data_IF_225449068714
#
_entry.id   IF_225449068714
#
_cell.length_a   1.000
_cell.length_b   1.000
_cell.length_c   1.000
_cell.angle_alpha   90.00
_cell.angle_beta   90.00
_cell.angle_gamma   90.00
#
_symmetry.space_group_name_H-M   'P 1'
#
loop_
_entity.id
_entity.type
_entity.pdbx_description
1 polymer ?
#
# COMPACT_ATOMS: atom_id res chain seq x y z
N UNK A 1 -1.33 3.01 -20.45
CA UNK A 1 0.33 2.44 -19.89
C UNK A 1 0.01 1.91 -18.54
N UNK A 2 0.14 0.78 -18.81
CA UNK A 2 -0.50 -0.23 -17.36
C UNK A 2 0.87 -0.18 -16.50
N UNK A 3 0.42 0.44 -15.31
CA UNK A 3 1.77 1.15 -14.02
C UNK A 3 1.05 -0.32 -13.12
N UNK A 4 1.89 -1.40 -13.37
CA UNK A 4 1.91 -2.11 -12.56
C UNK A 4 3.27 -2.90 -12.19
N UNK A 5 3.76 -2.81 -10.39
CA UNK A 5 4.62 -3.19 -10.26
C UNK A 5 4.69 -4.38 -8.94
N UNK A 6 5.46 -5.59 -9.35
CA UNK A 6 5.38 -6.46 -8.26
C UNK A 6 6.50 -7.02 -7.71
N UNK A 7 6.51 -7.29 -6.24
CA UNK A 7 7.78 -7.91 -6.33
C UNK A 7 7.55 -9.12 -4.74
N UNK A 8 8.56 -9.87 -4.64
CA UNK A 8 8.27 -11.19 -3.47
C UNK A 8 9.48 -10.98 -2.57
N UNK A 9 9.42 -10.79 -1.60
CA UNK A 9 9.93 -10.36 -0.63
C UNK A 9 9.84 -11.08 0.41
N UNK A 10 10.97 -11.34 1.59
CA UNK A 10 10.32 -11.47 2.92
C UNK A 10 10.10 -10.30 3.91
N UNK A 11 9.06 -9.96 4.57
CA UNK A 11 9.06 -8.97 5.26
C UNK A 11 9.25 -8.69 7.02
N UNK A 12 10.33 -8.37 7.03
CA UNK A 12 10.69 -8.29 8.54
C UNK A 12 9.54 -7.79 9.36
N UNK A 13 9.56 -8.67 10.48
CA UNK A 13 8.35 -8.22 11.53
C UNK A 13 7.13 -8.80 10.83
N UNK A 14 6.73 -9.24 9.60
CA UNK A 14 5.67 -8.97 9.53
C UNK A 14 4.54 -7.95 9.06
N UNK A 15 5.28 -6.73 8.78
CA UNK A 15 4.90 -5.62 8.48
C UNK A 15 5.43 -4.56 7.17
N UNK A 16 5.18 -4.51 6.69
CA UNK A 16 4.93 -2.80 5.07
C UNK A 16 4.46 -1.58 5.08
N UNK A 17 4.94 -0.74 4.78
CA UNK A 17 4.23 0.52 5.10
C UNK A 17 4.50 1.37 3.17
N UNK A 18 3.68 1.75 3.03
CA UNK A 18 3.14 2.34 2.05
C UNK A 18 2.83 3.76 2.21
N UNK A 19 3.86 4.44 1.03
CA UNK A 19 4.31 6.57 1.55
C UNK A 19 4.72 6.48 0.29
N UNK A 20 4.82 7.86 0.54
CA UNK A 20 5.52 8.98 -0.59
C UNK A 20 6.66 9.38 -0.03
N UNK A 21 7.76 8.61 -0.49
CA UNK A 21 9.77 8.66 -0.25
C UNK A 21 10.40 10.27 -0.28
N UNK A 22 9.10 11.04 -0.98
CA UNK A 22 10.02 12.09 -0.93
C UNK A 22 9.61 12.96 0.23
N UNK A 23 8.34 12.67 0.92
CA UNK A 23 7.69 13.40 2.09
C UNK A 23 8.08 13.05 3.20
N UNK A 24 7.98 14.01 4.32
CA UNK A 24 7.84 13.62 5.74
C UNK A 24 6.35 12.79 6.01
N UNK A 25 7.02 11.42 6.51
CA UNK A 25 5.36 10.54 6.63
C UNK A 25 5.09 10.63 8.38
N UNK A 26 3.54 10.51 8.60
CA UNK A 26 3.49 10.60 10.23
C UNK A 26 3.49 8.74 9.88
N UNK A 27 4.09 7.55 10.85
CA UNK A 27 3.93 6.36 10.70
C UNK A 27 2.44 6.21 11.78
N UNK A 28 1.72 5.07 11.37
CA UNK A 28 0.40 5.28 12.34
C UNK A 28 1.14 4.30 13.81
N UNK A 29 0.56 4.84 15.00
CA UNK A 29 0.79 4.22 16.45
C UNK A 29 0.29 2.80 16.17
N UNK A 30 0.81 1.68 17.07
CA UNK A 30 0.33 0.36 16.62
C UNK A 30 -0.80 0.73 17.56
N UNK A 31 -1.97 0.58 17.14
CA UNK A 31 -2.86 0.92 17.96
C UNK A 31 -4.10 -0.58 18.34
N UNK A 32 -3.04 -1.68 17.06
CA UNK A 32 -3.91 -3.35 17.50
C UNK A 32 -5.41 -3.40 16.40
N UNK A 33 -5.71 -2.37 16.39
CA UNK A 33 -6.98 -2.17 15.97
C UNK A 33 -7.84 -2.99 14.42
N UNK A 34 -6.52 -3.11 13.51
CA UNK A 34 -6.73 -4.23 12.59
C UNK A 34 -5.36 -4.56 11.92
N UNK A 35 -5.56 -5.41 10.78
CA UNK A 35 -4.15 -5.98 10.04
C UNK A 35 -3.77 -4.48 9.22
N UNK A 36 -4.56 -3.60 8.95
CA UNK A 36 -4.39 -2.58 7.89
C UNK A 36 -3.97 -1.34 8.97
N UNK A 37 -3.16 -0.04 9.02
CA UNK A 37 -3.49 0.90 10.00
C UNK A 37 -2.82 2.16 8.75
N UNK A 38 -3.42 2.81 8.73
CA UNK A 38 -3.58 4.54 8.18
C UNK A 38 -4.04 5.40 8.04
N UNK A 39 -2.29 6.72 8.33
CA UNK A 39 -2.73 8.00 8.29
C UNK A 39 -2.85 8.82 7.14
N UNK A 40 -2.66 9.95 7.53
CA UNK A 40 -3.32 11.12 6.22
C UNK A 40 -2.01 10.58 5.27
N UNK A 41 -0.80 10.23 5.51
CA UNK A 41 0.10 10.27 4.60
C UNK A 41 1.38 8.75 4.50
N UNK A 42 0.22 8.00 5.30
CA UNK A 42 1.54 6.46 5.40
C UNK A 42 0.31 5.54 5.83
N UNK A 43 -0.02 4.17 4.98
CA UNK A 43 -0.40 2.77 5.31
C UNK A 43 0.66 1.94 5.52
N UNK A 44 0.64 1.42 7.02
CA UNK A 44 0.86 -0.07 7.10
C UNK A 44 -0.12 -1.10 7.01
N UNK A 45 0.71 -2.07 6.38
CA UNK A 45 0.12 -3.56 6.08
C UNK A 45 0.56 -4.51 7.20
N UNK A 46 -0.03 -5.47 8.01
CA UNK A 46 0.14 -6.71 8.40
C UNK A 46 0.12 -7.32 7.71
N UNK A 47 1.64 -8.63 7.13
CA UNK A 47 1.67 -9.87 6.65
C UNK A 47 2.18 -10.68 7.38
N UNK A 48 2.45 -11.81 6.53
CA UNK A 48 3.00 -13.00 7.25
C UNK A 48 4.48 -12.64 7.58
N UNK A 49 4.64 -13.19 8.85
CA UNK A 49 5.98 -12.87 8.96
C UNK A 49 7.37 -13.77 7.97
N UNK A 50 8.25 -13.15 8.58
CA UNK A 50 9.80 -13.71 7.47
C UNK A 50 9.88 -14.83 7.70
N UNK A 51 9.64 -15.46 8.52
CA UNK A 51 10.00 -16.69 9.47
C UNK A 51 8.94 -17.92 8.95
N UNK A 52 8.12 -17.89 8.08
CA UNK A 52 7.13 -18.29 7.65
C UNK A 52 6.88 -18.48 5.66
N UNK A 53 7.59 -17.33 5.43
CA UNK A 53 7.95 -17.44 4.35
C UNK A 53 8.12 -15.69 3.29
N UNK A 54 8.08 -16.01 2.35
CA UNK A 54 7.81 -14.66 1.50
C UNK A 54 6.89 -14.39 1.26
N UNK A 55 6.43 -13.20 1.09
CA UNK A 55 5.17 -12.54 0.77
C UNK A 55 5.21 -11.63 -0.77
N UNK A 56 4.01 -11.99 -1.67
CA UNK A 56 4.05 -11.14 -2.70
C UNK A 56 3.40 -9.42 -2.68
N UNK A 57 4.11 -8.99 -2.88
CA UNK A 57 3.73 -7.31 -2.70
C UNK A 57 3.16 -6.92 -4.56
N UNK A 58 2.41 -6.30 -4.78
CA UNK A 58 1.22 -5.84 -6.33
C UNK A 58 1.29 -4.68 -5.58
N UNK A 59 1.68 -3.68 -6.71
CA UNK A 59 1.30 -2.54 -6.54
C UNK A 59 0.40 -2.50 -8.31
N UNK A 60 -0.65 -1.83 -8.31
CA UNK A 60 -1.18 -1.45 -9.16
C UNK A 60 -1.95 -0.78 -9.64
N UNK A 61 -2.21 0.28 -10.48
CA UNK A 61 -2.93 1.59 -10.77
C UNK A 61 -4.63 1.01 -10.99
N UNK A 62 -4.75 0.20 -11.64
CA UNK A 62 -5.73 -0.75 -12.07
C UNK A 62 -5.99 -1.60 -10.58
N UNK A 63 -8.20 -1.44 -10.59
CA UNK A 63 -8.37 -2.36 -9.89
C UNK A 63 -8.64 -3.57 -11.11
N UNK A 64 -7.86 -4.74 -11.03
CA UNK A 64 -7.83 -5.93 -11.77
C UNK A 64 -8.46 -7.22 -10.72
N UNK A 65 -9.40 -7.86 -10.86
CA UNK A 65 -9.71 -9.21 -10.10
C UNK A 65 -8.32 -10.03 -9.89
N UNK A 66 -7.84 -9.57 -8.50
CA UNK A 66 -6.34 -10.04 -7.68
C UNK A 66 -6.82 -11.53 -7.01
N UNK A 67 -8.45 -12.22 -7.07
CA UNK A 67 -8.49 -13.17 -6.24
C UNK A 67 -8.55 -12.81 -4.73
N UNK A 68 -8.66 -11.56 -4.59
CA UNK A 68 -8.36 -11.28 -3.51
C UNK A 68 -9.36 -10.80 -2.44
N UNK A 69 -9.48 -9.85 -0.99
CA UNK A 69 -10.75 -9.46 -0.78
C UNK A 69 -10.06 -8.26 0.07
N UNK A 70 -10.49 -7.33 -0.23
CA UNK A 70 -10.59 -5.85 0.07
C UNK A 70 -10.48 -5.40 1.73
N UNK A 71 -9.10 -5.63 2.11
CA UNK A 71 -9.11 -5.46 3.83
C UNK A 71 -9.39 -3.69 4.07
N UNK A 72 -8.62 -3.40 3.20
CA UNK A 72 -8.79 -1.52 3.84
C UNK A 72 -8.91 -0.60 2.23
N UNK A 73 -9.76 0.17 2.34
CA UNK A 73 -9.87 1.42 1.42
C UNK A 73 -9.93 2.97 2.58
N UNK A 74 -8.72 3.61 1.27
CA UNK A 74 -8.96 4.91 2.29
C UNK A 74 -7.93 5.90 0.82
N UNK A 75 -7.58 7.18 1.31
CA UNK A 75 -6.95 8.10 0.52
C UNK A 75 -5.56 8.40 1.16
N UNK A 76 -4.27 7.89 0.29
CA UNK A 76 -2.79 9.03 0.57
C UNK A 76 -2.67 10.20 0.19
N UNK A 77 -1.72 11.08 1.20
CA UNK A 77 -0.94 12.23 0.48
C UNK A 77 -0.11 12.04 -0.17
N UNK A 78 0.35 12.06 -1.13
CA UNK A 78 1.32 12.13 -2.03
C UNK A 78 1.51 12.89 -3.01
N UNK A 79 1.78 14.15 -2.25
CA UNK A 79 2.27 15.44 -2.83
C UNK A 79 3.44 15.12 -3.60
N UNK A 80 4.61 14.23 -3.59
CA UNK A 80 5.93 13.95 -3.97
C UNK A 80 5.72 13.02 -5.61
N UNK A 81 4.45 12.75 -5.67
CA UNK A 81 3.29 11.87 -6.89
C UNK A 81 4.74 10.56 -6.88
N UNK A 82 4.88 10.13 -5.77
CA UNK A 82 5.64 8.70 -5.97
C UNK A 82 4.83 7.91 -5.32
N UNK A 83 4.71 6.76 -4.82
CA UNK A 83 4.37 5.93 -3.41
C UNK A 83 5.63 4.51 -3.50
N UNK A 84 5.99 4.36 -2.79
CA UNK A 84 6.47 3.05 -2.45
C UNK A 84 6.06 2.44 -1.42
N UNK A 85 6.31 0.99 -1.42
CA UNK A 85 6.09 0.09 -0.20
C UNK A 85 7.13 -0.10 0.41
N UNK A 86 7.62 0.39 1.47
CA UNK A 86 8.83 -0.08 2.17
C UNK A 86 8.52 -0.97 2.95
N UNK A 87 9.42 -2.13 3.42
CA UNK A 87 9.57 -2.92 5.11
C UNK A 87 9.69 -2.09 6.25
N UNK A 88 9.97 -3.14 7.08
CA UNK A 88 10.02 -2.31 8.58
C UNK A 88 11.72 -1.73 8.46
N UNK A 89 12.37 -2.31 7.58
CA UNK A 89 13.90 -1.75 7.77
C UNK A 89 14.36 -0.72 6.69
N UNK A 90 13.05 0.13 6.37
CA UNK A 90 13.07 1.11 5.40
C UNK A 90 13.43 0.66 3.79
N UNK A 91 13.21 -0.74 3.74
CA UNK A 91 13.84 -1.37 2.28
C UNK A 91 12.78 -0.90 1.36
N UNK A 92 12.92 -0.42 0.50
CA UNK A 92 11.74 0.31 -0.90
C UNK A 92 12.03 -1.27 -1.50
N UNK A 93 11.02 -1.93 -1.86
CA UNK A 93 10.47 -3.33 -2.19
C UNK A 93 9.56 -2.93 -3.87
N UNK A 94 9.12 -1.93 -3.55
CA UNK A 94 8.12 -1.66 -4.83
C UNK A 94 7.85 0.04 -4.94
N UNK A 95 8.39 0.77 -6.33
CA UNK A 95 7.94 2.49 -6.39
C UNK A 95 7.04 2.32 -7.29
N UNK A 96 6.01 3.44 -7.03
CA UNK A 96 4.86 3.70 -8.41
C UNK A 96 5.25 4.92 -8.61
N UNK A 97 5.15 5.86 -9.66
CA UNK A 97 4.54 7.01 -9.77
C UNK A 97 2.93 7.43 -10.29
N UNK A 98 2.46 8.40 -9.36
CA UNK A 98 0.87 8.73 -9.08
C UNK A 98 0.90 10.27 -9.43
N UNK A 99 0.32 10.63 -10.48
CA UNK A 99 0.13 11.61 -10.99
C UNK A 99 -0.70 12.69 -9.81
N UNK A 100 -1.65 12.26 -8.54
CA UNK A 100 -1.81 13.27 -8.15
C UNK A 100 -1.36 13.39 -6.61
N UNK A 101 -1.95 14.74 -6.09
CA UNK A 101 -1.46 14.98 -5.19
C UNK A 101 -2.04 14.04 -3.83
N UNK A 102 -3.02 13.53 -4.03
CA UNK A 102 -4.02 12.73 -3.27
C UNK A 102 -4.15 11.61 -4.20
N UNK A 103 -3.42 10.10 -3.03
CA UNK A 103 -3.89 8.94 -3.93
C UNK A 103 -5.32 8.10 -3.31
N UNK A 104 -6.01 7.61 -3.98
CA UNK A 104 -6.78 6.37 -3.83
C UNK A 104 -6.26 5.06 -3.56
N UNK A 105 -6.25 4.54 -2.58
CA UNK A 105 -5.22 3.08 -1.81
C UNK A 105 -6.30 2.73 -1.56
N UNK A 106 -5.99 1.19 -2.23
CA UNK A 106 -7.07 0.41 -1.91
C UNK A 106 -6.34 -0.56 -1.65
N UNK A 107 -6.25 -2.11 -0.21
CA UNK A 107 -5.70 -3.08 -0.26
C UNK A 107 -6.43 -4.37 -0.23
N UNK A 108 -5.90 -4.96 -1.24
CA UNK A 108 -6.61 -6.71 -1.06
C UNK A 108 -5.60 -7.17 -0.85
N UNK A 109 -6.11 -8.35 0.08
CA UNK A 109 -4.72 -9.22 0.68
C UNK A 109 -6.09 -11.26 0.38
N UNK A 110 -5.25 -11.77 0.25
CA UNK A 110 -5.94 -13.04 -0.15
C UNK A 110 -6.37 -14.04 1.44
N UNK A 111 -5.93 -13.54 2.54
CA UNK A 111 -5.80 -13.66 3.69
C UNK A 111 -5.85 -12.48 4.63
N UNK A 112 -6.92 -12.94 5.80
CA UNK A 112 -7.70 -11.34 6.33
C UNK A 112 -6.55 -11.44 7.52
N UNK A 113 -6.37 -12.64 8.14
CA UNK A 113 -4.75 -12.68 9.25
C UNK A 113 -3.57 -13.18 9.09
N UNK A 114 -3.17 -13.81 8.01
CA UNK A 114 -1.65 -13.76 7.15
C UNK A 114 -1.63 -13.72 6.02
N UNK A 115 -2.06 -12.73 5.58
CA UNK A 115 -2.32 -12.61 3.90
C UNK A 115 -0.11 -13.08 3.38
N UNK A 116 -0.46 -13.92 2.50
CA UNK A 116 0.89 -14.21 1.92
C UNK A 116 0.99 -13.65 -0.07
N UNK A 117 -0.39 -12.80 -0.06
CA UNK A 117 -0.33 -12.16 -1.43
C UNK A 117 -1.16 -10.82 -0.64
N UNK A 118 -0.80 -9.76 -0.84
CA UNK A 118 -0.85 -7.97 -0.74
C UNK A 118 -1.40 -7.41 -1.95
N UNK A 119 -2.44 -6.72 -2.25
CA UNK A 119 -2.30 -6.03 -3.54
C UNK A 119 -2.76 -4.71 -3.68
N UNK A 120 -1.65 -3.61 -3.50
CA UNK A 120 -1.72 -2.16 -3.42
C UNK A 120 -2.50 -1.63 -4.74
N UNK A 121 -4.01 -1.72 -4.95
CA UNK A 121 -4.57 -0.62 -5.87
C UNK A 121 -4.16 0.50 -5.77
N UNK A 122 -3.74 1.98 -6.53
CA UNK A 122 -3.40 2.91 -6.49
C UNK A 122 -4.54 3.70 -7.84
N UNK A 123 -4.88 4.62 -7.12
CA UNK A 123 -6.45 5.08 -8.29
C UNK A 123 -5.70 6.63 -8.09
N UNK A 124 -6.63 7.49 -8.82
CA UNK A 124 -6.55 8.86 -9.24
C UNK A 124 -7.80 9.51 -8.28
N UNK A 125 -7.46 9.69 -7.30
CA UNK A 125 -8.82 10.34 -6.40
C UNK A 125 -9.76 11.15 -7.78
N UNK A 126 -10.76 10.65 -8.26
CA UNK A 126 -11.88 10.90 -8.47
C UNK A 126 -12.13 12.25 -7.65
N UNK A 127 -11.48 13.28 -8.41
CA UNK A 127 -12.59 14.80 -7.78
C UNK A 127 -13.44 14.97 -8.36
N UNK A 128 -14.61 14.48 -8.37
CA UNK A 128 -15.86 15.77 -8.73
C UNK A 128 -15.54 17.25 -8.00
N UNK A 129 -14.35 18.08 -8.91
CA UNK A 129 -14.91 19.27 -8.38
C UNK A 129 -14.12 20.01 -10.01
N UNK A 130 -15.44 19.99 -10.54
CA UNK A 130 -14.77 21.01 -12.00
C UNK A 130 -16.42 21.22 -12.12
N UNK A 131 -16.90 22.31 -11.21
CA UNK A 131 -17.98 23.18 -12.32
C UNK A 131 -17.22 24.65 -12.22
N UNK A 132 -17.60 25.34 -13.50
CA UNK A 132 -16.62 26.81 -13.52
C UNK A 132 -17.81 28.10 -13.00
#
# INVERSE_FOLDING_TARGET
MDRRAEAIRTVPHGIVFVYDPTMVIDIPPDTGAGPVLATANCVSVWTQHEVDGAVQLIVSASDEDHGCSLVYEGTIASNGRRLAIHTSNCEAVVETDVEGVVTALRIYTNDPQSPTKVTCVVGPRHSCDARP
#
